data_IF_073866730126
#
_entry.id   IF_073866730126
#
_cell.length_a   1.000
_cell.length_b   1.000
_cell.length_c   1.000
_cell.angle_alpha   90.00
_cell.angle_beta   90.00
_cell.angle_gamma   90.00
#
_symmetry.space_group_name_H-M   'P 1'
#
loop_
_entity.id
_entity.type
_entity.pdbx_description
1 polymer ?
#
# COMPACT_ATOMS: atom_id res chain seq x y z
N UNK A 1 -20.06 -17.44 -5.61
CA UNK A 1 -19.58 -15.88 -5.29
C UNK A 1 -17.75 -15.97 -5.32
N UNK A 2 -17.52 -15.42 -6.42
CA UNK A 2 -15.73 -15.34 -6.84
C UNK A 2 -15.72 -14.63 -5.24
N UNK A 3 -14.24 -15.38 -5.32
CA UNK A 3 -13.49 -14.51 -3.55
C UNK A 3 -12.81 -13.35 -4.23
N UNK A 4 -13.27 -12.08 -3.79
CA UNK A 4 -12.43 -10.49 -3.76
C UNK A 4 -11.60 -10.66 -2.66
N UNK A 5 -10.59 -9.95 -2.56
CA UNK A 5 -9.54 -9.59 -1.66
C UNK A 5 -9.63 -7.96 -1.67
N UNK A 6 -9.20 -8.04 -0.75
CA UNK A 6 -8.72 -6.45 -0.01
C UNK A 6 -7.31 -6.16 -0.33
N UNK A 7 -7.17 -4.96 -0.92
CA UNK A 7 -6.10 -4.48 -0.93
C UNK A 7 -5.11 -3.66 0.11
N UNK A 8 -4.33 -3.88 0.78
CA UNK A 8 -3.91 -3.12 1.95
C UNK A 8 -2.25 -2.38 1.36
N UNK A 9 -2.41 -1.13 0.89
CA UNK A 9 -1.75 -0.65 0.49
C UNK A 9 -0.68 0.37 1.90
N UNK A 10 0.43 0.25 1.36
CA UNK A 10 1.71 0.50 2.45
C UNK A 10 2.66 1.75 1.78
N UNK A 11 3.02 2.92 2.92
CA UNK A 11 3.38 4.11 2.65
C UNK A 11 4.13 4.70 1.43
N UNK A 12 5.49 3.82 1.24
CA UNK A 12 6.32 3.45 0.33
C UNK A 12 5.34 2.93 -1.25
N UNK A 13 4.71 2.50 -1.14
CA UNK A 13 3.49 2.68 -2.37
C UNK A 13 3.34 3.12 -2.97
N UNK A 14 2.51 4.29 -2.51
CA UNK A 14 2.00 5.34 -2.96
C UNK A 14 3.21 6.31 -3.77
N UNK A 15 4.42 6.26 -3.18
CA UNK A 15 5.48 7.00 -3.73
C UNK A 15 5.84 6.72 -4.88
N UNK A 16 5.39 5.63 -5.92
CA UNK A 16 5.84 4.73 -6.88
C UNK A 16 5.87 5.93 -7.89
N UNK A 17 4.57 6.23 -8.19
CA UNK A 17 4.07 7.35 -9.42
C UNK A 17 4.98 8.72 -9.62
N UNK A 18 5.61 9.13 -8.30
CA UNK A 18 6.52 10.17 -8.36
C UNK A 18 8.00 10.35 -8.57
N UNK A 19 8.33 8.95 -8.64
CA UNK A 19 9.59 8.22 -8.58
C UNK A 19 10.25 7.70 -10.02
N UNK A 20 8.59 6.95 -10.20
CA UNK A 20 8.96 6.05 -11.51
C UNK A 20 7.97 6.14 -12.67
N UNK A 21 7.28 7.42 -12.58
CA UNK A 21 6.62 7.92 -13.91
C UNK A 21 5.37 5.93 -14.11
N UNK A 22 5.06 5.40 -13.26
CA UNK A 22 3.92 4.38 -13.04
C UNK A 22 3.23 4.61 -12.01
N UNK A 23 1.54 4.68 -12.80
CA UNK A 23 0.53 4.67 -11.86
C UNK A 23 0.51 3.36 -11.23
N UNK A 24 1.03 2.91 -9.99
CA UNK A 24 0.54 1.74 -9.37
C UNK A 24 -1.03 1.82 -9.18
N UNK A 25 -1.51 2.22 -9.15
CA UNK A 25 -3.00 2.15 -8.66
C UNK A 25 -3.99 2.23 -9.95
N UNK A 26 -3.70 2.43 -10.57
CA UNK A 26 -4.15 2.62 -11.67
C UNK A 26 -4.05 1.16 -12.48
N UNK A 27 -2.75 0.53 -12.42
CA UNK A 27 -2.59 -0.75 -12.99
C UNK A 27 -3.02 -1.67 -12.48
N UNK A 28 -2.73 -2.00 -11.01
CA UNK A 28 -2.71 -3.04 -9.95
C UNK A 28 -4.07 -3.77 -10.31
N UNK A 29 -5.49 -3.58 -10.52
CA UNK A 29 -6.11 -3.95 -10.63
C UNK A 29 -6.32 -5.00 -11.83
N UNK A 30 -5.82 -3.97 -13.30
CA UNK A 30 -5.48 -4.63 -14.01
C UNK A 30 -4.38 -5.84 -14.05
N UNK A 31 -3.79 -5.52 -13.22
CA UNK A 31 -2.67 -6.81 -13.01
C UNK A 31 -3.19 -8.26 -12.07
N UNK A 32 -3.65 -7.53 -11.31
CA UNK A 32 -4.23 -8.78 -10.13
C UNK A 32 -5.36 -9.33 -11.08
N UNK A 33 -6.12 -8.87 -11.83
CA UNK A 33 -7.44 -9.56 -12.82
C UNK A 33 -6.51 -10.54 -13.55
N UNK A 34 -5.50 -9.85 -14.19
CA UNK A 34 -4.64 -10.89 -15.51
C UNK A 34 -3.95 -12.28 -14.39
N UNK A 35 -3.92 -12.50 -13.36
CA UNK A 35 -3.58 -13.59 -11.83
C UNK A 35 -5.15 -14.14 -11.58
N UNK A 36 -6.67 -13.56 -12.10
CA UNK A 36 -7.54 -14.54 -12.22
C UNK A 36 -7.83 -14.07 -10.20
N UNK A 37 -7.57 -13.11 -10.06
CA UNK A 37 -7.25 -12.54 -8.49
C UNK A 37 -8.60 -11.13 -8.92
N UNK A 38 -9.44 -10.87 -8.44
CA UNK A 38 -10.45 -9.84 -8.16
C UNK A 38 -10.49 -9.15 -6.83
N UNK A 39 -10.64 -7.58 -6.92
CA UNK A 39 -10.40 -7.24 -5.89
C UNK A 39 -11.77 -6.47 -5.40
N UNK A 40 -11.89 -6.37 -4.11
CA UNK A 40 -13.09 -5.30 -3.48
C UNK A 40 -12.35 -3.89 -3.74
N UNK A 41 -11.48 -3.50 -2.96
CA UNK A 41 -10.78 -2.40 -3.49
C UNK A 41 -9.74 -2.06 -2.14
N UNK A 42 -9.27 -0.68 -2.39
CA UNK A 42 -8.18 -0.45 -1.77
C UNK A 42 -7.79 0.19 -0.43
N UNK A 43 -6.85 -0.06 0.40
CA UNK A 43 -7.02 0.18 1.58
C UNK A 43 -5.91 0.47 2.33
N UNK A 44 -5.57 1.63 3.09
CA UNK A 44 -4.58 1.36 4.27
C UNK A 44 -4.72 2.02 5.10
N UNK A 45 -3.62 1.81 6.45
CA UNK A 45 -3.44 2.21 7.76
C UNK A 45 -4.18 3.75 8.04
N UNK A 46 -4.67 4.04 8.97
CA UNK A 46 -4.50 5.53 9.48
C UNK A 46 -2.89 6.13 10.06
N UNK A 47 -2.41 5.04 10.29
CA UNK A 47 -0.82 5.06 10.66
C UNK A 47 0.08 5.68 9.37
N UNK A 48 -0.63 5.19 8.31
CA UNK A 48 0.64 5.80 7.08
C UNK A 48 0.30 6.94 6.43
N UNK A 49 -1.33 7.08 6.67
CA UNK A 49 -1.97 8.53 6.59
C UNK A 49 -1.00 9.50 7.33
N UNK A 50 -1.04 9.41 8.54
CA UNK A 50 -0.85 9.95 9.67
C UNK A 50 0.94 10.20 9.28
N UNK A 51 1.59 9.52 9.08
CA UNK A 51 2.84 9.72 8.46
C UNK A 51 3.26 10.73 7.80
N UNK A 52 2.51 10.54 6.55
CA UNK A 52 2.80 11.02 5.64
C UNK A 52 2.01 12.70 5.91
N UNK A 53 1.05 12.64 6.34
CA UNK A 53 0.58 14.19 7.02
C UNK A 53 1.66 15.11 7.92
N UNK A 54 2.34 13.98 8.51
CA UNK A 54 3.62 14.90 9.73
C UNK A 54 4.61 15.05 8.75
N UNK A 55 4.82 13.93 7.74
CA UNK A 55 6.21 14.29 6.56
C UNK A 55 5.85 15.39 5.94
N UNK A 56 4.79 15.57 5.41
CA UNK A 56 4.54 17.03 4.71
C UNK A 56 4.48 18.43 5.73
N UNK A 57 3.94 18.62 6.66
CA UNK A 57 3.88 19.77 7.85
C UNK A 57 5.00 20.10 8.56
N UNK A 58 6.34 19.02 8.33
CA UNK A 58 7.75 18.91 9.03
C UNK A 58 8.71 18.85 7.85
N UNK A 59 8.45 18.86 6.48
CA UNK A 59 9.08 18.62 5.40
C UNK A 59 9.76 20.05 5.29
N UNK A 60 11.54 20.61 5.82
CA UNK A 60 12.45 21.62 5.46
C UNK A 60 12.34 21.81 4.04
N UNK A 61 12.26 20.58 3.18
CA UNK A 61 12.57 20.60 1.60
C UNK A 61 11.09 21.25 0.83
N UNK A 62 11.02 22.13 0.17
CA UNK A 62 9.99 22.16 -0.26
C UNK A 62 9.94 21.26 -1.88
N UNK A 63 10.88 20.55 -2.51
CA UNK A 63 10.95 19.66 -3.43
C UNK A 63 9.79 18.34 -2.66
N UNK A 64 10.62 17.73 -1.37
CA UNK A 64 9.66 16.76 -0.61
C UNK A 64 7.93 17.47 -0.17
N UNK A 65 8.06 18.71 0.35
CA UNK A 65 6.48 19.49 0.30
C UNK A 65 5.85 18.83 -0.72
N UNK A 66 6.29 19.03 -1.79
CA UNK A 66 5.38 19.12 -3.31
C UNK A 66 5.08 17.38 -3.78
N UNK A 67 6.06 16.75 -3.34
CA UNK A 67 5.80 15.17 -3.08
C UNK A 67 4.50 14.32 -2.41
N UNK A 68 4.37 14.99 -0.97
CA UNK A 68 3.67 14.55 0.31
C UNK A 68 2.64 15.18 -0.46
N UNK A 69 2.34 16.19 -0.35
CA UNK A 69 1.37 16.97 -0.94
C UNK A 69 0.70 16.85 -2.13
N UNK A 70 1.41 15.86 -3.27
CA UNK A 70 0.74 15.05 -4.31
C UNK A 70 0.55 13.76 -4.05
N UNK A 71 1.25 12.85 -3.30
CA UNK A 71 0.99 11.78 -2.23
C UNK A 71 -0.55 11.59 -1.74
N UNK A 72 -1.13 12.61 -0.87
CA UNK A 72 -2.01 12.83 -0.34
C UNK A 72 -3.37 12.62 -1.38
N UNK A 73 -2.89 14.01 -2.17
CA UNK A 73 -3.97 14.13 -3.72
C UNK A 73 -3.96 12.64 -4.03
N UNK A 74 -3.11 12.12 -4.72
CA UNK A 74 -2.91 10.54 -5.36
C UNK A 74 -3.48 9.47 -3.86
N UNK A 75 -3.75 9.71 -2.81
CA UNK A 75 -4.38 8.64 -2.15
C UNK A 75 -6.02 9.08 -1.90
N UNK A 76 -6.60 10.54 -1.78
CA UNK A 76 -8.17 10.63 -1.74
C UNK A 76 -8.73 10.72 -3.29
N UNK A 77 -7.69 10.81 -4.43
CA UNK A 77 -8.80 10.54 -5.64
C UNK A 77 -8.74 8.86 -6.20
N UNK A 78 -7.89 8.14 -5.54
CA UNK A 78 -8.14 6.31 -5.33
C UNK A 78 -9.72 5.75 -4.43
N UNK A 79 -9.64 7.03 -3.94
CA UNK A 79 -11.00 6.55 -2.78
C UNK A 79 -10.06 5.60 -1.98
N UNK A 80 -8.94 5.69 -1.73
CA UNK A 80 -8.06 4.22 -0.34
C UNK A 80 -9.12 4.34 1.08
N UNK A 81 -9.86 3.42 1.39
CA UNK A 81 -10.37 3.48 2.55
C UNK A 81 -9.13 3.45 3.52
N UNK A 82 -9.53 4.03 4.63
CA UNK A 82 -8.78 3.94 5.96
C UNK A 82 -9.03 2.74 6.87
N UNK A 83 -8.22 1.78 7.48
CA UNK A 83 -8.45 1.37 8.79
C UNK A 83 -7.59 2.11 9.94
N UNK A 84 -8.50 2.20 10.62
CA UNK A 84 -8.12 3.02 12.02
C UNK A 84 -7.01 1.81 12.69
N UNK A 85 -5.76 2.46 13.82
CA UNK A 85 -5.21 2.08 14.10
C UNK A 85 -3.97 2.91 14.58
N UNK A 86 -3.85 2.32 15.90
CA UNK A 86 -3.04 2.84 16.52
C UNK A 86 -1.79 3.81 16.08
N UNK A 87 -1.20 5.20 16.50
CA UNK A 87 -0.39 6.33 15.72
C UNK A 87 1.16 5.77 15.94
N UNK A 88 0.60 4.96 17.56
CA UNK A 88 2.77 5.17 18.46
C UNK A 88 2.87 3.46 18.05
N UNK A 89 2.41 2.73 17.45
CA UNK A 89 2.99 1.52 17.16
C UNK A 89 3.79 1.61 15.58
N UNK A 90 4.75 0.14 15.33
CA UNK A 90 5.33 0.26 14.89
C UNK A 90 4.37 -0.21 13.05
N UNK A 91 4.82 0.59 12.38
CA UNK A 91 3.76 0.10 11.01
C UNK A 91 3.41 -1.51 10.45
N UNK A 92 5.00 -2.17 10.18
CA UNK A 92 5.10 -3.35 9.59
C UNK A 92 4.18 -4.45 10.82
N UNK A 93 4.62 -4.26 12.23
CA UNK A 93 3.73 -4.43 12.98
C UNK A 93 2.23 -4.52 12.80
N UNK A 94 1.92 -3.43 12.32
CA UNK A 94 0.10 -3.25 12.49
C UNK A 94 -0.37 -3.82 10.89
N UNK A 95 0.60 -4.06 9.99
CA UNK A 95 0.42 -4.32 8.86
C UNK A 95 0.30 -5.86 9.17
N UNK A 96 0.64 -6.22 9.39
CA UNK A 96 0.98 -7.93 9.72
C UNK A 96 -0.03 -8.78 10.66
N UNK A 97 -0.31 -7.71 11.73
CA UNK A 97 -1.34 -7.59 12.62
C UNK A 97 -2.89 -7.37 12.06
N UNK A 98 -3.40 -6.64 11.75
CA UNK A 98 -4.30 -6.39 10.55
C UNK A 98 -4.71 -7.37 9.43
N UNK A 99 -3.97 -7.58 8.83
CA UNK A 99 -4.05 -9.04 7.62
C UNK A 99 -4.09 -10.52 8.43
N UNK A 100 -3.04 -10.66 9.43
CA UNK A 100 -3.45 -12.26 9.88
C UNK A 100 -4.94 -11.72 10.82
N UNK A 101 -5.81 -10.99 11.13
CA UNK A 101 -6.85 -11.18 11.48
C UNK A 101 -7.89 -12.14 10.35
N UNK A 102 -7.60 -11.83 9.30
CA UNK A 102 -8.74 -12.57 8.13
C UNK A 102 -7.52 -12.93 6.76
N UNK A 103 -6.77 -13.58 7.07
CA UNK A 103 -5.02 -13.80 6.17
C UNK A 103 -5.50 -14.25 4.27
N UNK A 104 -6.55 -14.73 4.65
CA UNK A 104 -7.40 -15.57 3.17
C UNK A 104 -8.40 -14.65 2.41
N UNK A 105 -8.02 -13.03 2.92
CA UNK A 105 -8.73 -11.83 2.19
C UNK A 105 -7.75 -10.91 2.00
N UNK A 106 -6.52 -11.27 2.10
CA UNK A 106 -5.60 -9.91 1.89
C UNK A 106 -4.46 -9.97 0.84
N UNK A 107 -4.28 -8.95 0.16
CA UNK A 107 -3.58 -8.84 -0.76
C UNK A 107 -2.62 -7.38 -0.18
N UNK A 108 -0.96 -7.55 0.27
CA UNK A 108 -0.52 -6.21 0.91
C UNK A 108 0.54 -5.90 -0.22
N UNK A 109 0.19 -4.21 -0.56
CA UNK A 109 1.53 -3.59 -1.60
C UNK A 109 2.59 -3.02 -0.68
N UNK A 110 3.83 -3.46 -0.70
CA UNK A 110 4.71 -3.01 -0.51
C UNK A 110 6.20 -3.04 -0.83
N UNK A 111 7.02 -1.64 -1.06
CA UNK A 111 8.51 -1.83 -1.25
C UNK A 111 9.65 -2.48 0.01
N UNK A 112 8.92 -2.80 1.13
CA UNK A 112 9.85 -3.22 1.87
C UNK A 112 10.35 -4.85 1.79
N UNK A 113 11.09 -5.11 1.93
CA UNK A 113 12.21 -6.45 1.60
C UNK A 113 11.69 -7.15 2.85
N UNK A 114 11.55 -6.57 4.06
CA UNK A 114 11.75 -8.08 5.12
C UNK A 114 10.36 -8.01 5.36
N UNK A 115 9.62 -7.04 5.44
CA UNK A 115 8.21 -7.15 5.04
C UNK A 115 7.60 -7.74 4.46
N UNK A 116 7.83 -8.01 2.68
CA UNK A 116 7.18 -8.92 1.91
C UNK A 116 8.23 -10.18 2.31
N UNK A 117 9.30 -10.59 3.05
CA UNK A 117 9.71 -11.82 3.46
C UNK A 117 8.40 -12.30 4.61
N UNK A 118 8.19 -11.60 5.76
CA UNK A 118 8.02 -12.01 6.40
C UNK A 118 5.88 -12.34 6.26
N UNK A 119 5.62 -11.84 5.56
CA UNK A 119 4.09 -12.03 4.93
C UNK A 119 3.96 -13.12 3.71
N UNK A 120 5.25 -13.30 3.45
CA UNK A 120 5.19 -14.81 2.55
C UNK A 120 5.11 -16.18 3.43
N UNK A 121 6.27 -15.57 4.48
CA UNK A 121 5.69 -16.98 5.31
C UNK A 121 4.65 -16.97 5.94
N UNK A 122 4.01 -15.69 5.77
CA UNK A 122 2.83 -16.10 6.71
C UNK A 122 1.54 -16.57 5.45
N UNK A 123 2.27 -16.72 4.50
CA UNK A 123 0.83 -17.19 3.43
C UNK A 123 0.13 -15.99 2.94
N UNK A 124 0.44 -14.82 2.93
CA UNK A 124 -0.06 -13.81 2.70
C UNK A 124 0.69 -13.16 1.14
N UNK A 125 -0.87 -12.79 0.19
CA UNK A 125 0.03 -12.87 -0.87
C UNK A 125 0.35 -11.29 -1.17
N UNK A 126 1.73 -10.97 -1.77
CA UNK A 126 2.37 -9.77 -1.74
C UNK A 126 2.95 -8.72 -3.18
N UNK A 127 2.25 -7.84 -3.32
CA UNK A 127 2.28 -6.85 -4.19
C UNK A 127 3.95 -6.08 -3.93
N UNK A 128 4.65 -6.22 -4.97
CA UNK A 128 5.78 -5.01 -4.80
C UNK A 128 6.14 -4.58 -6.78
N UNK A 129 6.94 -3.61 -6.68
CA UNK A 129 7.07 -3.20 -7.84
C UNK A 129 8.32 -3.21 -8.07
N UNK A 130 8.79 -3.68 -9.54
CA UNK A 130 10.59 -3.73 -9.79
C UNK A 130 10.97 -3.91 -11.33
N UNK A 131 12.03 -3.89 -11.56
CA UNK A 131 11.98 -3.88 -13.12
C UNK A 131 11.29 -3.66 -14.01
N UNK A 132 10.35 -2.04 -13.44
CA UNK A 132 9.50 -1.58 -14.27
C UNK A 132 8.17 -2.05 -14.35
N UNK A 133 7.54 -3.24 -13.45
CA UNK A 133 6.32 -4.26 -13.34
C UNK A 133 6.08 -4.31 -12.44
N UNK A 134 5.03 -4.52 -11.92
CA UNK A 134 4.74 -5.31 -10.74
C UNK A 134 4.97 -6.81 -10.95
N UNK A 135 4.80 -7.19 -9.45
CA UNK A 135 5.28 -8.80 -9.03
C UNK A 135 3.95 -9.01 -7.97
N UNK A 136 3.68 -10.53 -7.65
CA UNK A 136 3.22 -10.90 -7.27
C UNK A 136 3.99 -12.35 -6.61
N UNK A 137 4.03 -12.05 -5.01
CA UNK A 137 4.64 -13.57 -4.35
C UNK A 137 3.46 -13.77 -3.12
#
# INVERSE_FOLDING_TARGET
>A
MEKSYKVLIDTNFFFIPFYENYDVLEELPVFLESKGILIEGFYTLKKNLWEVENKLKTARSEKWRKIYNLVMQYIKNYNIKTIETPVNVNTDRLIVSTVLKNPDNWIVCTQDRNLREILRRLKIRVVYYGGKRLHIL
#
